data_IF_108868751964
#
_entry.id   IF_108868751964
#
_cell.length_a   1.000
_cell.length_b   1.000
_cell.length_c   1.000
_cell.angle_alpha   90.00
_cell.angle_beta   90.00
_cell.angle_gamma   90.00
#
_symmetry.space_group_name_H-M   'P 1'
#
loop_
_entity.id
_entity.type
_entity.pdbx_description
1 polymer ?
#
# COMPACT_ATOMS: atom_id res chain seq x y z
N UNK A 1 0.75 -14.13 26.71
CA UNK A 1 -0.47 -14.22 25.09
C UNK A 1 0.63 -13.95 23.89
N UNK A 2 1.01 -14.62 23.72
CA UNK A 2 1.90 -14.77 22.69
C UNK A 2 1.26 -15.12 21.21
N UNK A 3 0.95 -14.27 20.09
CA UNK A 3 0.10 -14.95 18.83
C UNK A 3 0.70 -15.55 18.25
N UNK A 4 0.60 -16.69 18.11
CA UNK A 4 1.77 -17.98 17.59
C UNK A 4 1.27 -17.40 15.89
N UNK A 5 1.92 -17.24 14.78
CA UNK A 5 2.24 -16.96 13.59
C UNK A 5 3.12 -18.71 13.35
N UNK A 6 1.85 -19.45 13.18
CA UNK A 6 1.83 -20.50 12.53
C UNK A 6 2.87 -21.03 11.18
N UNK A 7 4.17 -20.30 10.98
CA UNK A 7 4.70 -20.42 9.63
C UNK A 7 5.22 -22.01 9.03
N UNK A 8 4.01 -22.40 8.47
CA UNK A 8 4.65 -23.74 7.88
C UNK A 8 5.21 -23.83 6.56
N UNK A 9 7.13 -23.44 6.91
CA UNK A 9 8.02 -23.89 5.95
C UNK A 9 8.01 -25.39 5.74
N UNK A 10 7.91 -25.54 4.24
CA UNK A 10 8.60 -26.56 3.72
C UNK A 10 7.89 -26.71 2.46
N UNK A 11 9.20 -26.59 1.72
CA UNK A 11 9.69 -27.25 0.29
C UNK A 11 10.75 -27.00 -0.60
N UNK A 12 11.82 -26.81 -0.42
CA UNK A 12 13.14 -26.66 -1.56
C UNK A 12 12.54 -26.99 -2.65
N UNK A 13 12.57 -25.83 -3.35
CA UNK A 13 12.78 -26.22 -5.02
C UNK A 13 12.88 -25.06 -6.12
N UNK A 14 13.85 -25.03 -6.64
CA UNK A 14 15.06 -23.86 -7.56
C UNK A 14 14.35 -23.55 -8.53
N UNK A 15 13.78 -22.51 -8.60
CA UNK A 15 12.76 -21.57 -9.35
C UNK A 15 12.47 -20.36 -9.02
N UNK A 16 12.96 -19.15 -9.43
CA UNK A 16 12.09 -18.01 -9.12
C UNK A 16 10.93 -17.71 -10.10
N UNK A 17 10.07 -18.15 -9.46
CA UNK A 17 8.61 -18.13 -9.24
C UNK A 17 8.37 -16.89 -7.92
N UNK A 18 8.40 -15.53 -8.05
CA UNK A 18 7.96 -14.80 -7.18
C UNK A 18 5.90 -15.19 -7.17
N UNK A 19 6.37 -16.29 -6.42
CA UNK A 19 5.13 -16.15 -5.65
C UNK A 19 5.23 -15.59 -4.15
N UNK A 20 3.96 -14.68 -4.50
CA UNK A 20 3.34 -13.54 -3.57
C UNK A 20 2.60 -14.31 -2.61
N UNK A 21 3.56 -14.20 -1.58
CA UNK A 21 3.25 -15.03 -0.28
C UNK A 21 1.74 -14.73 -0.01
N UNK A 22 0.71 -15.28 -0.32
CA UNK A 22 -0.78 -15.43 -0.38
C UNK A 22 -1.03 -15.37 1.19
N UNK A 23 -1.02 -13.98 1.64
CA UNK A 23 -1.67 -13.86 3.27
C UNK A 23 -2.68 -14.44 3.74
N UNK A 24 -3.06 -15.91 4.52
CA UNK A 24 -4.06 -16.28 4.84
C UNK A 24 -4.22 -15.61 6.25
N UNK A 25 -6.08 -15.57 6.68
CA UNK A 25 -5.90 -15.04 7.94
C UNK A 25 -6.96 -16.24 8.50
N UNK A 26 -7.69 -16.81 9.72
CA UNK A 26 -8.42 -17.81 10.21
C UNK A 26 -9.51 -17.10 10.91
N UNK A 27 -10.71 -17.07 11.27
CA UNK A 27 -11.45 -16.07 12.20
C UNK A 27 -11.66 -17.26 13.20
N UNK A 28 -12.30 -16.76 14.39
CA UNK A 28 -12.47 -17.55 15.41
C UNK A 28 -13.46 -18.93 15.40
N UNK A 29 -13.99 -18.94 14.41
CA UNK A 29 -14.43 -20.44 13.78
C UNK A 29 -13.53 -21.14 12.97
N UNK A 30 -12.94 -20.95 12.55
CA UNK A 30 -11.91 -21.48 11.57
C UNK A 30 -11.96 -21.45 10.22
N UNK A 31 -12.75 -20.14 9.97
CA UNK A 31 -13.12 -19.86 8.25
C UNK A 31 -11.47 -19.44 7.88
N UNK A 32 -10.92 -19.70 7.00
CA UNK A 32 -9.75 -19.46 6.00
C UNK A 32 -10.20 -18.01 5.03
N UNK A 33 -9.20 -16.67 5.30
CA UNK A 33 -9.77 -15.98 4.48
C UNK A 33 -8.29 -15.55 3.71
N UNK A 34 -8.25 -15.41 2.45
CA UNK A 34 -7.10 -14.95 1.43
C UNK A 34 -7.43 -13.35 2.00
N UNK A 35 -6.09 -12.64 1.95
CA UNK A 35 -6.12 -11.04 2.05
C UNK A 35 -5.77 -10.37 0.95
N UNK A 36 -6.35 -9.74 0.33
CA UNK A 36 -5.72 -8.94 -0.59
C UNK A 36 -6.06 -7.47 -0.50
N UNK A 37 -5.21 -6.72 -1.22
CA UNK A 37 -5.27 -5.09 -1.06
C UNK A 37 -6.00 -4.22 -1.85
N UNK A 38 -6.41 -5.16 -3.09
CA UNK A 38 -7.41 -4.89 -3.37
C UNK A 38 -8.68 -5.87 -4.42
N UNK A 39 -9.43 -5.84 -4.54
CA UNK A 39 -10.62 -6.85 -5.07
C UNK A 39 -9.94 -7.17 -6.53
N UNK A 40 -9.88 -8.37 -6.58
CA UNK A 40 -9.52 -8.73 -8.04
C UNK A 40 -10.33 -8.75 -8.82
N UNK A 41 -10.07 -9.13 -9.64
CA UNK A 41 -11.21 -9.21 -11.34
C UNK A 41 -11.65 -10.32 -10.83
N UNK A 42 -10.83 -11.42 -11.23
CA UNK A 42 -11.96 -12.35 -10.96
C UNK A 42 -11.51 -13.11 -9.59
N UNK A 43 -11.71 -14.42 -8.31
CA UNK A 43 -11.81 -15.07 -7.80
C UNK A 43 -11.79 -16.33 -8.18
N UNK A 44 -11.96 -17.21 -7.33
CA UNK A 44 -11.84 -18.65 -7.11
C UNK A 44 -13.19 -19.07 -6.26
N UNK A 45 -14.35 -20.17 -7.13
CA UNK A 45 -15.11 -19.99 -6.72
C UNK A 45 -15.43 -20.81 -5.18
N UNK A 46 -15.78 -20.98 -4.71
CA UNK A 46 -16.43 -20.93 -3.08
C UNK A 46 -14.98 -20.57 -1.74
N UNK A 47 -13.95 -19.96 -2.77
CA UNK A 47 -12.81 -19.30 -1.52
C UNK A 47 -13.63 -18.42 -1.01
N UNK A 48 -13.03 -17.59 0.44
CA UNK A 48 -13.70 -16.64 0.90
C UNK A 48 -12.10 -15.65 1.31
N UNK A 49 -12.69 -14.20 0.67
CA UNK A 49 -11.53 -13.22 0.85
C UNK A 49 -11.73 -12.28 1.64
N UNK A 50 -10.88 -11.76 2.36
CA UNK A 50 -10.72 -10.18 3.01
C UNK A 50 -10.33 -9.26 2.19
N UNK A 51 -11.41 -8.15 1.51
CA UNK A 51 -10.84 -7.25 0.73
C UNK A 51 -10.45 -5.70 1.89
N UNK A 52 -9.48 -5.42 2.13
CA UNK A 52 -9.70 -3.91 3.12
C UNK A 52 -10.12 -4.74 4.36
N UNK A 53 -11.70 -3.94 5.30
CA UNK A 53 -12.10 -4.64 6.13
C UNK A 53 -13.25 -5.35 5.78
N UNK A 54 -13.56 -5.59 4.54
CA UNK A 54 -14.85 -6.47 4.11
C UNK A 54 -14.37 -7.58 3.56
N UNK A 55 -15.29 -8.30 4.16
CA UNK A 55 -15.34 -10.25 4.26
C UNK A 55 -16.43 -10.29 2.72
N UNK A 56 -15.40 -11.28 2.16
CA UNK A 56 -16.25 -12.15 0.44
C UNK A 56 -16.35 -13.26 0.80
N UNK A 57 -17.16 -13.46 0.05
CA UNK A 57 -16.98 -14.93 -0.99
C UNK A 57 -16.99 -15.10 -2.52
N UNK A 58 -16.25 -15.74 -3.11
CA UNK A 58 -16.43 -15.50 -3.96
C UNK A 58 -17.43 -16.71 -4.55
N UNK A 59 -18.63 -15.89 -5.80
CA UNK A 59 -19.54 -17.12 -6.56
C UNK A 59 -18.86 -17.74 -7.66
N UNK A 60 -19.90 -18.47 -8.25
CA UNK A 60 -19.68 -19.64 -9.17
C UNK A 60 -19.35 -18.85 -10.23
N UNK A 61 -19.83 -17.34 -10.84
CA UNK A 61 -19.32 -16.20 -11.65
C UNK A 61 -17.94 -16.12 -11.80
N UNK A 62 -17.29 -16.27 -10.80
CA UNK A 62 -16.17 -15.41 -9.79
C UNK A 62 -16.01 -14.20 -9.75
N UNK A 63 -17.43 -13.65 -9.44
CA UNK A 63 -17.84 -12.82 -8.94
C UNK A 63 -17.75 -12.34 -6.92
N UNK A 64 -16.90 -11.19 -6.67
CA UNK A 64 -17.68 -11.34 -5.34
C UNK A 64 -18.51 -10.84 -4.25
N UNK A 65 -19.17 -11.66 -3.54
CA UNK A 65 -20.38 -10.86 -2.78
C UNK A 65 -19.37 -10.46 -1.61
N UNK A 66 -19.37 -9.22 -0.94
CA UNK A 66 -18.87 -9.06 -0.41
C UNK A 66 -19.80 -7.76 1.06
N UNK A 67 -19.26 -8.61 1.76
CA UNK A 67 -20.14 -6.66 3.32
C UNK A 67 -19.63 -5.46 2.85
N UNK A 68 -20.37 -4.66 3.06
CA UNK A 68 -20.67 -3.26 2.91
C UNK A 68 -20.05 -2.20 4.46
N UNK A 69 -19.02 -2.60 4.86
CA UNK A 69 -18.40 -1.81 6.04
C UNK A 69 -17.65 -0.68 5.44
N UNK A 70 -17.94 0.41 6.22
CA UNK A 70 -16.76 1.80 5.92
C UNK A 70 -15.42 1.22 6.53
N UNK A 71 -14.91 1.21 5.99
CA UNK A 71 -13.33 0.80 6.15
C UNK A 71 -12.48 1.82 6.67
N UNK A 72 -11.76 1.98 7.55
CA UNK A 72 -10.88 3.05 7.86
C UNK A 72 -9.68 3.17 6.63
N UNK A 73 -9.15 4.27 5.95
CA UNK A 73 -8.54 4.27 4.87
C UNK A 73 -7.23 3.98 5.54
N UNK A 74 -6.72 3.23 4.85
CA UNK A 74 -5.50 2.69 4.74
C UNK A 74 -4.33 3.68 4.20
N UNK A 75 -3.61 3.65 5.11
CA UNK A 75 -2.24 4.91 4.02
C UNK A 75 -2.10 3.89 3.36
N UNK A 76 -2.52 4.10 1.89
CA UNK A 76 -1.96 3.67 0.44
C UNK A 76 -0.74 4.24 0.40
N UNK A 77 0.32 3.50 0.61
CA UNK A 77 1.72 3.44 0.34
C UNK A 77 2.07 3.87 -0.90
N UNK A 78 1.63 5.25 -1.20
CA UNK A 78 1.72 5.96 -2.50
C UNK A 78 3.08 5.95 -2.32
N UNK A 79 3.89 5.98 -3.87
CA UNK A 79 4.87 6.33 -4.01
C UNK A 79 4.53 7.72 -4.01
N UNK A 80 4.43 8.35 -3.57
CA UNK A 80 4.79 10.31 -3.42
C UNK A 80 6.18 10.18 -3.57
N UNK A 81 6.99 10.88 -4.39
CA UNK A 81 7.96 11.53 -4.17
C UNK A 81 8.19 12.96 -3.16
N UNK A 82 8.65 12.80 -1.76
CA UNK A 82 8.13 13.70 -0.88
C UNK A 82 9.66 14.02 -0.41
N UNK A 83 9.90 15.50 0.26
CA UNK A 83 11.10 15.79 0.98
C UNK A 83 10.80 16.45 1.98
N UNK A 84 11.59 17.13 2.93
CA UNK A 84 11.17 17.93 4.20
C UNK A 84 10.62 19.53 3.28
N UNK A 85 9.66 19.84 4.31
CA UNK A 85 9.56 21.02 3.99
C UNK A 85 10.05 22.35 3.48
N UNK A 86 10.36 22.86 2.82
CA UNK A 86 11.19 24.02 2.44
C UNK A 86 10.41 25.77 2.36
N UNK A 87 11.43 26.66 2.79
CA UNK A 87 11.41 28.02 2.35
C UNK A 87 12.24 28.75 2.43
N UNK A 88 11.60 29.83 1.75
CA UNK A 88 13.02 30.62 0.43
C UNK A 88 13.63 31.45 0.96
N UNK A 89 14.80 30.71 0.77
CA UNK A 89 16.07 31.13 1.63
C UNK A 89 16.47 30.20 2.10
N UNK A 90 16.13 28.59 2.95
CA UNK A 90 16.75 27.45 2.82
C UNK A 90 17.90 26.86 2.07
N UNK A 91 18.71 26.28 2.18
CA UNK A 91 19.60 25.51 1.10
C UNK A 91 19.06 24.54 0.69
N UNK A 92 19.15 24.43 -0.81
CA UNK A 92 18.83 23.47 -1.55
C UNK A 92 19.90 22.95 -2.87
N UNK A 93 19.76 21.73 -3.19
CA UNK A 93 20.57 21.54 -3.99
C UNK A 93 20.98 22.42 -5.43
N UNK A 94 21.69 22.94 -5.65
CA UNK A 94 22.42 24.31 -6.12
C UNK A 94 21.97 23.69 -7.88
N UNK A 95 20.96 24.03 -9.17
CA UNK A 95 20.80 23.36 -10.63
C UNK A 95 20.00 22.35 -10.28
N UNK A 96 19.71 22.07 -9.24
CA UNK A 96 19.15 20.58 -9.11
C UNK A 96 17.31 20.41 -8.77
N UNK A 97 17.01 19.43 -9.18
CA UNK A 97 15.37 18.84 -8.66
C UNK A 97 15.26 18.67 -7.45
N UNK A 98 14.70 18.94 -6.37
CA UNK A 98 13.93 17.87 -5.18
C UNK A 98 12.62 18.40 -4.55
N UNK A 99 12.54 17.63 -3.83
CA UNK A 99 11.02 17.59 -3.40
C UNK A 99 11.09 18.67 -2.52
N UNK A 100 10.13 19.20 -1.90
CA UNK A 100 9.33 20.13 -0.62
C UNK A 100 8.08 19.95 -0.29
N UNK A 101 8.05 18.59 0.53
CA UNK A 101 6.78 17.94 0.67
C UNK A 101 6.54 17.22 -0.21
N UNK A 102 5.16 17.23 -0.85
CA UNK A 102 4.72 16.64 -1.85
C UNK A 102 4.98 17.36 -3.09
N UNK A 103 5.01 18.38 -3.24
CA UNK A 103 5.53 19.72 -4.49
C UNK A 103 7.32 19.26 -5.31
N UNK A 104 7.21 19.35 -6.27
CA UNK A 104 8.53 19.41 -7.09
C UNK A 104 9.01 20.17 -7.22
N UNK A 105 10.26 20.51 -7.29
CA UNK A 105 11.04 22.22 -7.03
C UNK A 105 12.26 22.28 -7.83
N UNK A 106 12.36 23.06 -8.71
CA UNK A 106 13.83 23.08 -9.39
C UNK A 106 14.79 24.17 -8.34
N UNK A 107 15.96 23.72 -7.77
CA UNK A 107 16.54 24.98 -7.16
C UNK A 107 18.05 25.68 -8.20
N UNK A 108 17.93 27.21 -7.99
CA UNK A 108 18.70 27.89 -8.65
C UNK A 108 20.01 27.72 -8.77
N UNK A 109 20.96 28.79 -9.45
CA UNK A 109 22.08 28.32 -9.06
C UNK A 109 22.92 28.94 -7.65
N UNK A 110 21.70 29.42 -6.91
CA UNK A 110 22.70 30.35 -5.73
C UNK A 110 22.15 29.51 -4.65
N UNK A 111 21.54 27.94 -4.45
CA UNK A 111 21.49 26.83 -3.70
C UNK A 111 20.70 27.31 -2.88
N UNK A 112 19.81 28.77 -2.99
CA UNK A 112 18.42 29.15 -1.72
C UNK A 112 17.31 29.50 -2.58
N UNK A 113 17.25 29.95 -3.94
CA UNK A 113 15.94 30.42 -4.37
C UNK A 113 15.39 28.79 -5.20
N UNK A 114 14.37 28.56 -5.03
CA UNK A 114 13.55 27.44 -5.95
C UNK A 114 12.05 27.66 -6.04
N UNK A 115 11.28 27.19 -7.29
CA UNK A 115 10.74 27.52 -7.71
C UNK A 115 9.79 26.19 -7.76
N UNK A 116 8.43 26.08 -7.22
CA UNK A 116 7.76 24.85 -6.74
C UNK A 116 6.45 24.93 -7.31
N UNK A 117 6.13 23.22 -7.53
CA UNK A 117 4.82 23.20 -7.43
C UNK A 117 3.68 23.83 -6.79
N UNK A 118 2.64 24.04 -6.53
CA UNK A 118 1.65 24.43 -5.90
C UNK A 118 0.45 23.69 -5.28
N UNK A 119 0.85 22.09 -5.30
CA UNK A 119 0.04 21.26 -4.75
C UNK A 119 -0.54 21.68 -3.57
N UNK A 120 -1.92 20.86 -2.96
CA UNK A 120 -1.95 21.03 -1.62
C UNK A 120 -1.46 19.58 -1.31
N UNK A 121 -0.19 19.53 0.02
CA UNK A 121 0.57 18.42 0.12
C UNK A 121 -0.45 17.58 1.53
N UNK A 122 -0.77 16.48 1.71
CA UNK A 122 -1.54 16.25 3.03
C UNK A 122 -1.01 14.72 3.09
N UNK A 123 0.52 14.80 4.64
CA UNK A 123 1.40 13.93 4.99
C UNK A 123 0.39 12.64 5.28
N UNK A 124 0.69 11.73 3.95
CA UNK A 124 0.12 10.41 4.23
C UNK A 124 0.22 10.13 6.02
N UNK A 125 -1.02 9.26 6.60
CA UNK A 125 -0.94 8.61 8.03
C UNK A 125 0.56 7.46 8.24
N UNK A 126 1.20 7.83 8.87
CA UNK A 126 2.52 6.73 9.32
C UNK A 126 1.66 5.92 10.01
#
# INVERSE_FOLDING_TARGET
MKKMMISFALMAFVGIVAAAETQYMMDGDGVEYIVVDKAPEHCEPGKKYKVDCNLCSCLSEKDLACTRRKCVPHPVKQDIAWGPFWKHGDPCPANKEFYSECNKCQCGPDGKTAVCTLKACVRPAV
#
